data_IF_240762909374
#
_entry.id   IF_240762909374
#
_cell.length_a   1.000
_cell.length_b   1.000
_cell.length_c   1.000
_cell.angle_alpha   90.00
_cell.angle_beta   90.00
_cell.angle_gamma   90.00
#
_symmetry.space_group_name_H-M   'P 1'
#
loop_
_entity.id
_entity.type
_entity.pdbx_description
1 polymer ?
#
# COMPACT_ATOMS: atom_id res chain seq x y z
N UNK A 1 9.37 16.98 13.49
CA UNK A 1 7.91 16.20 13.97
C UNK A 1 8.92 15.39 14.98
N UNK A 2 8.44 14.80 16.32
CA UNK A 2 9.35 13.81 16.81
C UNK A 2 9.52 12.67 16.52
N UNK A 3 10.56 12.14 16.35
CA UNK A 3 10.57 10.76 15.96
C UNK A 3 10.22 9.72 17.19
N UNK A 4 9.14 8.44 16.89
CA UNK A 4 8.62 8.08 17.69
C UNK A 4 9.84 6.70 17.51
N UNK A 5 10.27 6.67 19.52
CA UNK A 5 11.37 6.16 19.78
C UNK A 5 10.23 4.99 20.01
N UNK A 6 10.85 3.39 19.08
CA UNK A 6 10.09 2.85 19.17
C UNK A 6 10.46 1.42 19.75
N UNK A 7 10.11 1.56 21.58
CA UNK A 7 10.64 0.55 22.50
C UNK A 7 9.66 -0.58 22.38
N UNK A 8 8.39 -0.82 21.98
CA UNK A 8 7.96 -2.26 22.15
C UNK A 8 7.38 -2.39 20.47
N UNK A 9 6.89 -3.17 20.71
CA UNK A 9 6.64 -3.96 19.18
C UNK A 9 4.87 -3.32 18.63
N UNK A 10 4.91 -3.09 17.65
CA UNK A 10 3.68 -2.44 17.09
C UNK A 10 2.95 -3.34 16.22
N UNK A 11 1.82 -3.39 17.06
CA UNK A 11 0.76 -4.08 16.38
C UNK A 11 0.09 -4.12 15.08
N UNK A 12 0.25 -4.73 13.96
CA UNK A 12 -0.51 -4.22 12.85
C UNK A 12 -1.91 -4.11 12.19
N UNK A 13 -2.67 -3.87 11.58
CA UNK A 13 -3.87 -3.87 10.92
C UNK A 13 -3.53 -3.32 9.61
N UNK A 14 -4.02 -4.54 8.88
CA UNK A 14 -4.70 -4.58 7.71
C UNK A 14 -5.65 -4.47 7.13
N UNK A 15 -6.17 -3.20 6.32
CA UNK A 15 -7.94 -3.02 6.02
C UNK A 15 -8.08 -2.41 5.10
N UNK A 16 -8.85 -3.63 4.04
CA UNK A 16 -9.19 -3.09 2.98
C UNK A 16 -10.55 -2.42 3.31
N UNK A 17 -10.22 -1.03 2.92
CA UNK A 17 -11.06 0.38 2.86
C UNK A 17 -12.29 -0.09 1.88
N UNK A 18 -11.67 -0.36 0.89
CA UNK A 18 -12.75 -0.61 -0.26
C UNK A 18 -12.34 -1.17 -1.32
N UNK A 19 -13.08 -2.24 -2.52
CA UNK A 19 -13.32 -2.68 -3.40
C UNK A 19 -13.55 -1.74 -5.14
N UNK A 20 -13.66 -0.16 -4.72
CA UNK A 20 -13.89 0.69 -5.65
C UNK A 20 -12.59 0.80 -5.97
N UNK A 21 -12.33 0.67 -7.33
CA UNK A 21 -10.86 1.05 -8.33
C UNK A 21 -11.46 1.24 -9.67
N UNK A 22 -10.59 2.36 -10.00
CA UNK A 22 -10.62 2.69 -11.61
C UNK A 22 -9.73 2.31 -12.52
N UNK A 23 -8.60 1.47 -12.29
CA UNK A 23 -7.83 0.21 -12.60
C UNK A 23 -8.85 -1.34 -12.95
N UNK A 24 -8.60 -1.78 -14.00
CA UNK A 24 -9.39 -3.60 -14.23
C UNK A 24 -7.22 -4.23 -14.63
N UNK A 25 -6.69 -4.06 -13.77
CA UNK A 25 -5.76 -4.57 -13.63
C UNK A 25 -6.03 -5.85 -13.80
N UNK A 26 -5.33 -7.07 -15.13
CA UNK A 26 -5.55 -8.31 -15.64
C UNK A 26 -5.47 -9.39 -14.43
N UNK A 27 -4.18 -9.09 -13.35
CA UNK A 27 -3.61 -9.66 -13.15
C UNK A 27 -3.81 -9.36 -11.01
N UNK A 28 -4.64 -8.60 -10.79
CA UNK A 28 -5.48 -8.48 -9.89
C UNK A 28 -6.23 -8.86 -8.94
N UNK A 29 -6.54 -9.50 -8.39
CA UNK A 29 -7.60 -10.24 -7.56
C UNK A 29 -8.69 -9.71 -7.83
N UNK A 30 -9.97 -10.53 -8.53
CA UNK A 30 -11.38 -9.60 -9.05
C UNK A 30 -12.11 -9.67 -7.82
N UNK A 31 -11.88 -9.69 -7.06
CA UNK A 31 -12.56 -9.44 -5.67
C UNK A 31 -12.44 -8.20 -5.25
N UNK A 32 -10.99 -7.52 -5.36
CA UNK A 32 -10.25 -6.59 -4.59
C UNK A 32 -10.60 -4.86 -5.88
N UNK A 33 -11.20 -5.14 -6.82
CA UNK A 33 -11.89 -4.20 -8.11
C UNK A 33 -12.90 -4.62 -8.39
N UNK A 34 -14.09 -5.56 -8.25
CA UNK A 34 -15.26 -5.69 -8.04
C UNK A 34 -16.22 -4.74 -8.04
N UNK A 35 -16.01 -3.49 -7.20
CA UNK A 35 -16.75 -2.39 -7.12
C UNK A 35 -17.57 -2.30 -6.26
N UNK A 36 -17.86 -3.57 -5.99
CA UNK A 36 -19.40 -4.17 -4.76
C UNK A 36 -19.00 -3.22 -3.32
N UNK A 37 -18.11 -3.24 -2.91
CA UNK A 37 -17.92 -3.16 -1.67
C UNK A 37 -16.96 -1.41 -1.49
N UNK A 38 -18.01 -0.42 -1.46
CA UNK A 38 -17.27 0.97 -1.25
C UNK A 38 -17.05 1.26 0.18
N UNK A 39 -16.40 2.29 0.53
CA UNK A 39 -16.07 2.84 1.48
C UNK A 39 -16.79 3.55 2.69
N UNK A 40 -17.07 3.00 4.05
CA UNK A 40 -18.28 3.30 4.71
C UNK A 40 -18.67 4.87 4.40
N UNK A 41 -19.71 5.31 4.42
CA UNK A 41 -20.57 6.66 4.14
C UNK A 41 -20.50 7.29 5.91
N UNK A 42 -20.18 6.70 7.16
CA UNK A 42 -20.05 7.04 8.15
C UNK A 42 -18.80 6.09 8.42
N UNK A 43 -17.27 6.69 9.15
CA UNK A 43 -16.19 6.20 9.37
C UNK A 43 -15.68 5.79 10.86
N UNK A 44 -16.61 6.63 11.43
CA UNK A 44 -16.26 6.76 12.96
C UNK A 44 -16.81 5.44 13.62
N UNK A 45 -17.72 4.80 13.42
CA UNK A 45 -17.62 3.45 13.85
C UNK A 45 -16.85 2.35 13.47
N UNK A 46 -15.89 2.84 11.99
CA UNK A 46 -14.50 1.97 11.78
C UNK A 46 -13.22 2.82 12.64
N UNK A 47 -13.32 3.97 13.28
CA UNK A 47 -12.03 4.48 14.20
C UNK A 47 -12.15 3.62 15.54
N UNK A 48 -13.76 3.68 16.16
CA UNK A 48 -13.96 2.68 16.71
C UNK A 48 -13.81 1.06 17.09
N UNK A 49 -13.63 0.76 15.96
CA UNK A 49 -13.49 -0.65 16.15
C UNK A 49 -11.87 -0.76 16.15
N UNK A 50 -11.13 -0.04 15.18
CA UNK A 50 -10.06 0.27 15.24
C UNK A 50 -8.98 0.66 16.40
N UNK A 51 -9.64 1.81 17.29
CA UNK A 51 -9.56 1.93 18.96
C UNK A 51 -9.71 1.08 19.74
N UNK A 52 -11.05 0.14 19.45
CA UNK A 52 -11.29 -1.64 20.73
C UNK A 52 -10.37 -2.37 20.42
N UNK A 53 -9.30 -2.88 18.93
CA UNK A 53 -8.84 -3.42 18.81
C UNK A 53 -7.31 -3.18 18.97
N UNK A 54 -6.94 -1.85 18.83
CA UNK A 54 -5.47 -1.83 20.05
C UNK A 54 -5.39 -1.75 21.09
N UNK A 55 -6.49 -1.64 22.13
CA UNK A 55 -6.26 -1.99 23.55
C UNK A 55 -5.67 -0.60 24.29
N UNK A 56 -5.55 -0.16 23.42
CA UNK A 56 -4.59 0.96 23.76
C UNK A 56 -2.79 1.20 23.35
N UNK A 57 -2.50 0.10 22.67
CA UNK A 57 -1.32 -0.14 22.19
C UNK A 57 -0.93 0.60 21.16
N UNK A 58 0.34 1.13 20.70
CA UNK A 58 1.12 1.85 19.47
C UNK A 58 0.42 0.33 18.05
N UNK A 59 0.03 0.63 16.96
CA UNK A 59 -1.13 0.37 16.29
C UNK A 59 -0.64 1.03 14.63
N UNK A 60 0.15 -0.07 13.72
CA UNK A 60 -0.01 0.60 12.79
C UNK A 60 -1.10 0.25 11.36
N UNK A 61 -1.66 1.32 10.91
CA UNK A 61 -3.31 0.89 10.13
C UNK A 61 -2.56 1.00 8.79
N UNK A 62 -2.41 -0.44 8.20
CA UNK A 62 -2.29 -0.43 6.46
C UNK A 62 -3.54 -0.69 5.91
N UNK A 63 -3.66 0.36 4.87
CA UNK A 63 -4.75 0.84 4.19
C UNK A 63 -4.80 0.53 2.53
N UNK A 64 -5.70 -0.60 2.41
CA UNK A 64 -5.48 -0.82 0.79
C UNK A 64 -6.59 -1.52 0.69
N UNK A 65 -6.92 -2.05 -0.60
CA UNK A 65 -8.18 -2.24 -1.46
C UNK A 65 -8.53 -2.02 -3.05
N UNK A 66 -9.00 -1.44 -3.43
CA UNK A 66 -9.03 -1.06 -4.92
C UNK A 66 -8.12 0.19 -5.10
N UNK A 67 -8.84 1.36 -5.03
CA UNK A 67 -7.97 2.82 -4.70
C UNK A 67 -8.54 3.51 -3.68
N UNK A 68 -8.02 3.52 -2.76
CA UNK A 68 -8.40 4.00 -0.92
C UNK A 68 -9.04 5.53 -1.71
N UNK A 69 -7.48 6.48 -2.36
CA UNK A 69 -7.98 7.38 -2.87
C UNK A 69 -9.11 8.00 -3.54
N UNK A 70 -9.66 7.19 -4.34
CA UNK A 70 -11.13 7.25 -4.94
C UNK A 70 -12.27 8.00 -3.60
N UNK A 71 -11.80 7.59 -2.88
CA UNK A 71 -12.91 7.58 -1.74
C UNK A 71 -12.62 9.29 -0.83
N UNK A 72 -13.77 9.75 -0.84
CA UNK A 72 -13.67 11.50 -1.15
C UNK A 72 -13.28 12.09 0.14
N UNK A 73 -13.52 11.16 1.72
CA UNK A 73 -13.32 11.75 2.70
C UNK A 73 -11.94 11.07 3.21
N UNK A 74 -11.32 10.54 2.48
CA UNK A 74 -9.94 9.84 2.67
C UNK A 74 -8.78 10.32 3.96
N UNK A 75 -8.54 12.01 3.23
CA UNK A 75 -7.84 12.43 4.04
C UNK A 75 -8.10 12.63 5.60
N UNK A 76 -9.80 12.89 5.55
CA UNK A 76 -10.41 13.65 6.63
C UNK A 76 -10.07 12.15 7.68
N UNK A 77 -10.68 11.33 7.14
CA UNK A 77 -10.50 9.80 8.08
C UNK A 77 -9.24 10.04 8.58
N UNK A 78 -8.11 9.67 7.33
CA UNK A 78 -6.95 9.34 8.55
C UNK A 78 -6.42 10.55 9.29
N UNK A 79 -6.71 11.73 9.55
CA UNK A 79 -6.74 12.28 10.25
C UNK A 79 -7.05 12.42 11.57
N UNK A 80 -8.78 11.89 11.52
CA UNK A 80 -9.48 11.92 12.66
C UNK A 80 -8.79 10.91 12.61
N UNK A 81 -8.18 9.73 12.80
CA UNK A 81 -8.07 8.18 12.89
C UNK A 81 -6.95 8.48 13.74
N UNK A 82 -5.60 9.41 13.21
CA UNK A 82 -4.37 9.80 13.99
C UNK A 82 -4.90 10.48 15.52
N UNK A 83 -6.03 11.26 15.36
CA UNK A 83 -6.52 12.15 16.19
C UNK A 83 -6.96 11.43 17.67
N UNK A 84 -7.26 10.62 17.51
CA UNK A 84 -7.99 9.74 18.25
C UNK A 84 -7.36 9.05 19.39
N UNK A 85 -5.94 8.69 18.48
CA UNK A 85 -4.79 8.30 19.51
C UNK A 85 -3.47 9.00 19.40
N UNK A 86 -3.16 10.04 19.61
CA UNK A 86 -1.86 10.86 18.79
C UNK A 86 -0.93 10.28 19.35
N UNK A 87 0.40 10.04 18.98
CA UNK A 87 1.17 9.28 19.51
C UNK A 87 1.55 7.36 19.47
N UNK A 88 0.50 7.09 18.43
CA UNK A 88 0.47 5.28 19.26
C UNK A 88 -0.32 5.21 17.52
N UNK A 89 -1.19 5.63 16.90
CA UNK A 89 -1.11 5.09 15.39
C UNK A 89 -0.21 5.59 14.31
N UNK A 90 -0.02 4.86 13.81
CA UNK A 90 1.16 4.91 12.18
C UNK A 90 0.20 4.41 11.24
N UNK A 91 -0.21 5.53 9.67
CA UNK A 91 -0.88 4.68 8.49
C UNK A 91 0.23 4.99 7.67
N UNK A 92 -0.12 3.42 7.52
CA UNK A 92 0.46 3.16 6.19
C UNK A 92 -0.78 3.10 4.98
N UNK A 93 -0.54 3.41 3.66
CA UNK A 93 -1.63 3.02 2.60
C UNK A 93 -0.61 2.83 1.29
N UNK A 94 -1.08 1.70 0.36
CA UNK A 94 -1.19 1.70 -1.00
C UNK A 94 -2.14 2.60 -1.93
N UNK A 95 -1.14 2.74 -3.02
CA UNK A 95 -2.62 3.85 -3.96
C UNK A 95 -1.91 2.93 -5.80
N UNK A 96 -2.93 3.52 -6.53
CA UNK A 96 -2.11 2.61 -7.69
C UNK A 96 -2.11 3.96 -8.58
N UNK A 97 -2.10 5.42 -7.65
CA UNK A 97 -1.40 6.72 -7.84
C UNK A 97 -2.07 7.10 -9.23
N UNK A 98 -3.52 6.88 -9.46
CA UNK A 98 -3.92 7.67 -10.43
C UNK A 98 -4.65 8.99 -10.42
N UNK A 99 -4.74 9.01 -9.38
CA UNK A 99 -4.99 10.63 -8.88
C UNK A 99 -4.16 11.74 -9.79
N UNK A 100 -4.36 13.18 -9.88
CA UNK A 100 -3.77 13.52 -10.31
C UNK A 100 -2.88 14.56 -10.29
N UNK A 101 -1.71 14.58 -10.44
CA UNK A 101 -0.46 15.49 -9.55
C UNK A 101 -0.69 16.40 -8.90
N UNK A 102 -1.85 17.71 -8.81
CA UNK A 102 -2.43 18.57 -8.21
C UNK A 102 -3.10 18.00 -7.03
N UNK A 103 -3.35 16.99 -7.19
CA UNK A 103 -4.27 16.35 -5.44
C UNK A 103 -3.02 15.97 -4.68
N UNK A 104 -2.54 15.42 -5.89
CA UNK A 104 -0.94 15.09 -4.75
C UNK A 104 0.00 15.69 -4.36
N UNK A 105 -0.22 16.79 -4.83
CA UNK A 105 0.57 18.40 -4.11
C UNK A 105 0.04 18.86 -3.55
N UNK A 106 -1.68 18.97 -2.91
CA UNK A 106 -2.42 19.24 -1.52
C UNK A 106 -2.49 18.24 -1.08
N UNK A 107 -2.14 17.19 -1.26
CA UNK A 107 -2.56 15.89 0.12
C UNK A 107 -2.13 15.83 1.37
N UNK A 108 -2.53 16.19 2.20
CA UNK A 108 -2.62 16.73 3.48
C UNK A 108 -2.51 15.82 4.82
N UNK A 109 -2.85 14.57 4.34
CA UNK A 109 -3.40 13.51 5.42
C UNK A 109 -1.76 13.12 6.14
N UNK A 110 -2.25 13.19 7.55
CA UNK A 110 -0.94 12.41 8.12
C UNK A 110 -0.19 10.81 8.24
N UNK A 111 0.17 10.77 7.05
CA UNK A 111 0.83 9.40 6.60
C UNK A 111 2.34 9.07 6.81
N UNK A 112 2.76 8.36 7.21
CA UNK A 112 3.80 7.76 7.76
C UNK A 112 4.38 7.17 6.67
N UNK A 113 3.79 6.16 5.91
CA UNK A 113 4.42 5.38 4.81
C UNK A 113 3.48 5.55 3.76
N UNK A 114 3.56 5.90 2.40
CA UNK A 114 2.88 5.56 1.48
C UNK A 114 3.70 4.65 0.09
N UNK A 115 2.50 3.46 -0.04
CA UNK A 115 3.15 2.58 -1.07
C UNK A 115 2.73 2.67 -2.76
N UNK A 116 3.22 3.33 -3.74
CA UNK A 116 2.45 3.38 -4.73
C UNK A 116 3.27 2.27 -5.93
N UNK A 117 1.80 1.50 -6.43
CA UNK A 117 1.95 0.17 -7.58
C UNK A 117 1.85 1.05 -8.84
N UNK A 118 3.11 1.14 -9.26
CA UNK A 118 2.93 0.86 -10.60
C UNK A 118 2.65 -0.16 -11.55
N UNK A 119 1.17 0.35 -12.45
CA UNK A 119 0.74 -0.76 -12.95
C UNK A 119 0.84 -0.66 -14.51
N UNK A 120 2.09 -1.02 -15.18
CA UNK A 120 2.09 -0.93 -16.40
C UNK A 120 1.14 -1.02 -17.49
N UNK A 121 -0.10 -1.50 -17.01
CA UNK A 121 -1.19 -1.67 -17.97
C UNK A 121 -2.34 -0.57 -18.22
N UNK A 122 -1.67 0.45 -16.83
CA UNK A 122 -2.80 1.86 -16.96
C UNK A 122 -2.10 2.77 -16.71
N UNK A 123 -1.02 3.00 -16.05
CA UNK A 123 0.18 3.64 -15.19
C UNK A 123 0.97 4.39 -16.73
N UNK A 124 1.13 5.97 -16.45
CA UNK A 124 1.84 6.78 -16.98
C UNK A 124 3.81 7.02 -16.64
N UNK A 125 4.66 6.45 -16.81
CA UNK A 125 5.95 7.13 -16.12
C UNK A 125 6.11 8.24 -16.01
N UNK A 126 5.56 9.03 -17.01
CA UNK A 126 5.94 10.43 -16.04
C UNK A 126 5.16 11.15 -15.35
N UNK A 127 4.03 10.46 -15.24
CA UNK A 127 2.87 10.89 -14.29
C UNK A 127 3.52 10.49 -12.95
N UNK A 128 3.87 9.00 -12.83
CA UNK A 128 4.40 8.27 -11.61
C UNK A 128 5.56 9.35 -11.45
N UNK A 129 6.52 9.57 -11.76
CA UNK A 129 7.63 10.66 -11.79
C UNK A 129 7.31 11.62 -11.22
N UNK A 130 6.24 12.20 -11.72
CA UNK A 130 6.16 13.80 -10.88
C UNK A 130 5.02 13.81 -9.63
N UNK A 131 4.09 12.63 -9.77
CA UNK A 131 4.02 12.34 -8.10
C UNK A 131 5.02 11.41 -7.30
N UNK A 132 6.28 10.97 -7.44
CA UNK A 132 6.85 10.74 -6.69
C UNK A 132 7.93 11.87 -6.65
N UNK A 133 8.32 13.07 -7.34
CA UNK A 133 9.02 14.08 -6.99
C UNK A 133 8.44 15.03 -6.18
N UNK A 134 6.79 14.87 -6.08
CA UNK A 134 5.90 15.97 -5.28
C UNK A 134 5.91 15.55 -3.56
N UNK A 135 6.61 14.08 -3.66
CA UNK A 135 5.80 13.18 -2.28
C UNK A 135 6.99 12.96 -1.95
N UNK A 136 8.15 12.97 -2.12
CA UNK A 136 9.38 12.05 -1.53
C UNK A 136 10.44 13.16 -0.47
N UNK A 137 10.00 14.71 -0.59
CA UNK A 137 10.47 15.37 0.53
C UNK A 137 9.24 15.15 2.23
N UNK A 138 8.47 15.14 1.36
CA UNK A 138 6.90 14.99 2.54
C UNK A 138 6.94 13.90 3.22
N UNK A 139 6.93 12.70 2.73
CA UNK A 139 6.55 11.58 2.70
C UNK A 139 7.45 10.32 2.50
N UNK A 140 7.67 9.23 3.44
CA UNK A 140 8.03 8.00 3.50
C UNK A 140 7.65 7.49 1.98
N UNK A 141 8.28 7.61 1.04
CA UNK A 141 7.52 7.28 0.26
C UNK A 141 8.11 5.78 -0.87
N UNK A 142 7.23 4.77 -0.64
CA UNK A 142 7.86 3.44 -1.94
C UNK A 142 7.09 3.32 -3.39
N UNK A 143 7.79 2.58 -4.13
CA UNK A 143 7.64 2.74 -5.68
C UNK A 143 7.11 1.07 -5.60
N UNK A 144 6.34 0.27 -5.44
CA UNK A 144 6.17 -0.85 -6.32
C UNK A 144 6.09 -0.90 -7.91
N UNK A 145 7.17 -1.48 -8.49
CA UNK A 145 6.99 -1.74 -9.74
C UNK A 145 6.24 -3.02 -10.10
N UNK A 146 4.83 -3.36 -10.49
CA UNK A 146 4.33 -4.32 -11.12
C UNK A 146 4.66 -4.62 -11.88
N UNK A 147 5.18 -5.91 -12.07
CA UNK A 147 6.40 -6.44 -13.41
C UNK A 147 6.10 -8.04 -14.15
N UNK A 148 4.28 -7.36 -14.95
CA UNK A 148 4.14 -8.59 -15.58
C UNK A 148 4.84 -9.15 -16.87
N UNK A 149 5.53 -10.19 -17.12
CA UNK A 149 6.23 -11.31 -18.14
C UNK A 149 7.15 -10.27 -19.16
N UNK A 150 5.87 -9.74 -20.20
CA UNK A 150 6.05 -8.68 -21.23
C UNK A 150 6.37 -7.43 -20.93
N UNK A 151 7.13 -7.04 -20.00
CA UNK A 151 6.76 -5.47 -19.88
C UNK A 151 8.25 -5.32 -19.02
N UNK A 152 9.09 -6.25 -19.06
CA UNK A 152 10.65 -5.98 -18.61
C UNK A 152 11.27 -5.18 -18.75
N UNK A 153 11.03 -4.40 -20.30
CA UNK A 153 11.66 -3.36 -20.28
C UNK A 153 11.61 -2.34 -19.82
N UNK A 154 9.97 -2.11 -20.43
CA UNK A 154 9.45 -0.59 -19.78
C UNK A 154 9.78 -0.72 -18.37
N UNK A 155 9.64 -1.76 -17.99
CA UNK A 155 10.21 -1.31 -15.41
C UNK A 155 11.40 -1.02 -15.83
N UNK A 156 12.67 -1.28 -16.23
CA UNK A 156 13.72 -1.25 -16.19
C UNK A 156 13.90 0.43 -17.07
N UNK A 157 13.49 0.33 -17.52
CA UNK A 157 13.63 2.46 -18.32
C UNK A 157 12.91 3.49 -16.97
N UNK A 158 12.04 2.96 -16.69
CA UNK A 158 11.22 3.26 -15.50
C UNK A 158 11.91 3.44 -14.20
N UNK A 159 12.48 2.41 -13.75
CA UNK A 159 13.43 1.89 -12.95
C UNK A 159 14.80 2.80 -12.90
N UNK A 160 15.48 3.12 -14.23
CA UNK A 160 16.91 3.26 -14.29
C UNK A 160 16.32 4.87 -14.37
N UNK A 161 15.61 5.79 -14.62
CA UNK A 161 14.85 7.15 -14.60
C UNK A 161 15.07 7.09 -13.11
N UNK A 162 14.18 6.47 -12.35
CA UNK A 162 13.90 6.23 -11.11
C UNK A 162 15.44 7.04 -9.89
N UNK A 163 16.39 5.84 -10.95
CA UNK A 163 17.68 5.53 -9.82
C UNK A 163 18.52 6.72 -10.39
N UNK A 164 18.40 7.09 -11.45
CA UNK A 164 19.06 8.83 -11.99
C UNK A 164 18.41 9.63 -11.41
N UNK A 165 17.78 9.48 -10.72
CA UNK A 165 16.70 10.97 -10.19
C UNK A 165 17.33 11.35 -8.46
N UNK A 166 17.44 12.58 -7.92
CA UNK A 166 17.74 12.80 -6.65
C UNK A 166 16.56 12.60 -6.04
N UNK A 167 15.41 11.38 -6.28
CA UNK A 167 14.63 11.54 -5.04
C UNK A 167 14.52 10.86 -4.39
N UNK A 168 14.62 10.65 -2.79
CA UNK A 168 14.51 10.08 -1.89
C UNK A 168 13.39 9.33 -1.37
N UNK A 169 13.09 8.09 -2.74
CA UNK A 169 11.99 6.83 -2.40
C UNK A 169 12.73 5.76 -2.41
N UNK A 170 11.72 4.84 -2.18
CA UNK A 170 12.32 3.02 -2.19
C UNK A 170 11.18 2.92 -3.45
N UNK A 171 12.35 1.76 -4.13
CA UNK A 171 11.59 1.30 -5.11
C UNK A 171 12.17 -0.01 -5.12
N UNK A 172 10.86 -0.67 -5.07
CA UNK A 172 11.15 -2.67 -5.29
C UNK A 172 10.16 -2.72 -6.40
N UNK A 173 10.90 -4.27 -7.27
CA UNK A 173 10.29 -4.68 -8.14
C UNK A 173 9.34 -5.97 -7.22
N UNK A 174 7.95 -6.22 -8.07
CA UNK A 174 7.09 -7.65 -7.31
C UNK A 174 6.91 -7.79 -9.40
N UNK A 175 7.05 -9.34 -8.55
CA UNK A 175 6.46 -10.22 -9.89
C UNK A 175 5.15 -10.49 -9.87
N UNK A 176 4.30 -10.50 -10.60
CA UNK A 176 3.20 -11.12 -10.52
C UNK A 176 2.58 -12.72 -10.48
N UNK A 177 1.82 -12.66 -9.38
CA UNK A 177 1.36 -14.26 -9.15
C UNK A 177 -0.18 -14.48 -9.50
N UNK A 178 -0.52 -15.73 -9.73
CA UNK A 178 -1.68 -16.31 -9.96
C UNK A 178 -2.48 -15.95 -8.76
N UNK A 179 -3.60 -15.95 -8.83
CA UNK A 179 -4.85 -15.06 -7.84
C UNK A 179 -5.15 -15.87 -6.99
N UNK A 180 -4.65 -17.43 -6.95
CA UNK A 180 -4.98 -18.52 -6.37
C UNK A 180 -4.48 -18.59 -5.88
N UNK A 181 -2.92 -18.12 -5.71
CA UNK A 181 -1.85 -17.99 -4.97
C UNK A 181 -0.63 -19.52 -5.28
N UNK A 182 -0.87 -20.21 -6.25
CA UNK A 182 -0.39 -21.48 -6.76
C UNK A 182 1.02 -21.21 -7.61
N UNK A 183 1.61 -19.60 -7.35
CA UNK A 183 2.66 -19.69 -7.93
C UNK A 183 2.77 -18.51 -8.91
N UNK A 184 4.06 -18.26 -9.08
CA UNK A 184 4.10 -17.09 -10.15
C UNK A 184 3.62 -16.86 -11.72
N UNK A 185 2.92 -15.95 -12.58
CA UNK A 185 2.14 -16.53 -13.71
C UNK A 185 3.46 -16.48 -14.96
N UNK A 186 2.82 -17.09 -15.41
CA UNK A 186 4.32 -17.87 -16.54
C UNK A 186 4.99 -16.79 -17.18
N UNK A 187 5.83 -16.92 -18.03
CA UNK A 187 6.80 -16.28 -18.76
C UNK A 187 7.56 -15.26 -18.00
N UNK A 188 8.59 -15.77 -17.25
CA UNK A 188 9.15 -15.11 -16.70
C UNK A 188 10.23 -15.72 -16.80
N UNK A 189 11.76 -15.26 -16.97
CA UNK A 189 13.02 -16.08 -17.32
C UNK A 189 13.54 -15.18 -15.89
N UNK A 190 14.87 -15.57 -16.41
CA UNK A 190 16.03 -15.27 -15.54
C UNK A 190 16.23 -14.11 -14.95
N UNK A 191 16.18 -13.19 -16.02
CA UNK A 191 16.12 -12.19 -16.33
C UNK A 191 15.69 -11.02 -15.42
N UNK A 192 14.06 -11.41 -15.08
CA UNK A 192 13.15 -10.78 -14.51
C UNK A 192 13.57 -11.19 -13.34
N UNK A 193 14.35 -12.48 -13.13
CA UNK A 193 14.32 -12.73 -11.82
C UNK A 193 15.74 -12.00 -10.74
N UNK A 194 16.34 -12.04 -11.82
CA UNK A 194 17.95 -11.23 -11.60
C UNK A 194 17.40 -9.55 -11.49
N UNK A 195 16.41 -8.72 -12.14
CA UNK A 195 16.14 -7.32 -12.39
C UNK A 195 15.59 -7.45 -10.71
N UNK A 196 14.64 -8.18 -10.52
CA UNK A 196 13.57 -8.26 -9.24
C UNK A 196 14.54 -8.21 -7.65
N UNK A 197 15.66 -9.00 -7.91
CA UNK A 197 16.18 -9.00 -6.61
C UNK A 197 17.32 -7.78 -6.33
N UNK A 198 17.63 -7.01 -7.68
CA UNK A 198 18.72 -6.06 -7.64
C UNK A 198 18.22 -4.96 -6.45
N UNK A 199 16.93 -5.46 -5.93
CA UNK A 199 16.46 -3.98 -5.51
C UNK A 199 15.76 -3.47 -4.01
N UNK A 200 17.02 -3.15 -3.36
CA UNK A 200 16.63 -3.12 -1.50
C UNK A 200 17.07 -1.85 -1.11
N UNK A 201 16.42 -1.10 -0.66
CA UNK A 201 17.17 0.15 0.29
C UNK A 201 17.76 1.21 -0.55
N UNK A 202 17.03 2.19 -0.05
CA UNK A 202 17.89 3.59 0.11
C UNK A 202 17.19 4.46 1.29
N UNK A 203 16.40 3.99 1.88
CA UNK A 203 15.64 4.13 3.18
C UNK A 203 16.66 4.02 4.37
N UNK A 204 16.84 4.83 4.94
CA UNK A 204 17.83 4.77 6.32
C UNK A 204 16.25 4.71 7.68
N UNK A 205 15.29 3.80 7.23
CA UNK A 205 14.13 3.51 8.52
C UNK A 205 14.62 2.69 9.08
N UNK A 206 14.46 2.67 10.31
CA UNK A 206 14.73 1.51 11.45
C UNK A 206 13.41 0.86 11.32
N UNK A 207 13.93 -0.60 10.79
CA UNK A 207 12.89 -1.65 10.75
C UNK A 207 12.16 -1.83 11.80
N UNK A 208 10.59 -1.16 11.96
CA UNK A 208 9.52 -1.50 12.87
C UNK A 208 9.55 -2.86 13.23
N UNK A 209 10.02 -4.00 14.09
CA UNK A 209 9.79 -5.20 14.71
C UNK A 209 8.63 -5.06 15.17
N UNK A 210 7.34 -5.65 13.70
CA UNK A 210 6.07 -5.88 14.34
C UNK A 210 6.48 -7.36 14.50
N UNK A 211 5.13 -7.36 15.73
CA UNK A 211 5.13 -8.91 16.25
C UNK A 211 3.52 -9.15 15.21
N UNK A 212 4.41 -10.71 14.47
CA UNK A 212 3.49 -11.18 13.53
C UNK A 212 1.95 -11.31 13.71
N UNK A 213 1.08 -10.63 14.54
CA UNK A 213 0.05 -10.37 14.75
C UNK A 213 -1.07 -9.81 13.80
N UNK A 214 -0.81 -9.97 12.20
CA UNK A 214 -1.81 -9.09 11.66
C UNK A 214 -3.19 -9.80 11.62
N UNK A 215 -4.36 -8.64 12.07
CA UNK A 215 -5.30 -8.80 11.41
C UNK A 215 -5.98 -7.92 10.43
N UNK A 216 -6.99 -8.83 9.35
CA UNK A 216 -7.36 -8.18 8.26
C UNK A 216 -8.82 -8.32 8.50
N UNK A 217 -9.12 -6.67 8.39
CA UNK A 217 -10.74 -6.65 8.31
C UNK A 217 -11.33 -6.16 6.89
N UNK A 218 -12.10 -7.33 6.58
CA UNK A 218 -13.06 -6.93 5.08
C UNK A 218 -14.55 -6.60 5.43
N UNK A 219 -15.21 -5.72 4.99
CA UNK A 219 -16.41 -5.33 5.20
C UNK A 219 -16.66 -4.95 6.80
N UNK A 220 -15.67 -4.48 7.45
CA UNK A 220 -15.93 -4.07 8.58
C UNK A 220 -16.36 -5.85 10.20
N UNK A 221 -15.58 -6.76 9.16
CA UNK A 221 -16.19 -8.24 9.70
C UNK A 221 -14.48 -8.35 10.40
N UNK A 222 -14.17 -8.84 11.44
CA UNK A 222 -12.78 -8.99 12.53
C UNK A 222 -12.28 -10.38 11.68
N UNK A 223 -11.38 -10.43 10.57
CA UNK A 223 -10.96 -11.83 10.18
C UNK A 223 -9.40 -11.92 10.81
N UNK A 224 -8.80 -13.24 11.40
CA UNK A 224 -7.65 -13.29 12.33
C UNK A 224 -6.62 -13.72 10.57
N UNK A 225 -5.88 -13.54 10.82
CA UNK A 225 -4.79 -13.90 9.96
C UNK A 225 -4.54 -15.41 9.94
N UNK A 226 -5.31 -16.45 10.71
CA UNK A 226 -4.90 -17.87 10.70
C UNK A 226 -6.23 -18.22 9.74
N UNK A 227 -7.47 -17.22 10.13
CA UNK A 227 -8.59 -17.99 9.22
C UNK A 227 -8.71 -17.49 7.99
N UNK A 228 -7.77 -16.50 7.82
CA UNK A 228 -7.83 -15.85 6.14
C UNK A 228 -7.10 -16.88 5.35
N UNK A 229 -5.93 -17.40 6.31
CA UNK A 229 -4.79 -18.77 6.01
C UNK A 229 -5.42 -19.88 5.49
N UNK A 230 -6.08 -20.66 6.53
CA UNK A 230 -7.76 -21.49 6.15
C UNK A 230 -8.15 -21.61 5.67
N UNK A 231 -8.82 -20.41 5.35
CA UNK A 231 -9.75 -19.86 3.85
C UNK A 231 -9.51 -19.69 2.64
N UNK A 232 -7.93 -20.23 1.93
CA UNK A 232 -7.20 -19.64 1.43
C UNK A 232 -7.61 -18.17 0.71
N UNK A 233 -7.53 -17.45 1.07
CA UNK A 233 -7.82 -15.80 1.20
C UNK A 233 -6.68 -15.22 1.63
N UNK A 234 -5.53 -16.17 0.97
CA UNK A 234 -3.67 -15.57 1.28
C UNK A 234 -3.80 -14.12 0.40
N UNK A 235 -4.64 -14.06 -0.45
CA UNK A 235 -4.35 -13.35 -1.86
C UNK A 235 -4.48 -11.82 -1.30
N UNK A 236 -4.85 -11.40 -0.44
CA UNK A 236 -4.75 -10.72 0.46
C UNK A 236 -3.54 -9.98 1.59
N UNK A 237 -2.31 -10.75 1.65
CA UNK A 237 -1.23 -10.44 2.21
C UNK A 237 -0.21 -10.67 1.97
N UNK A 238 0.34 -10.69 0.66
CA UNK A 238 1.15 -10.63 -0.47
C UNK A 238 1.35 -9.96 -1.70
#
# INVERSE_FOLDING_TARGET
MSRISLSEPWKKLVWVATTVCNYNCTYCAPNLHDNKNRWPENYYPVIDMINRFRKGDPLIVDITGGEPTLWPEFETFCTDLVDSHKNKTSIQFTSNGSRSVRYWDRFSAPIDEMAFSFHTEYADTEHFYQIAKSLHLRYNTKIFLMMPPNRLTEMREFYDRLEQSDLQIDVATKLIKHHDGTGLVDGYTPEHHDFSVQRINRTKYNKVKTIDTSTVLYNGDKISAQDLINTKQDQFLN
#
